data_IF_037670542962
#
_entry.id   IF_037670542962
#
_cell.length_a   1.000
_cell.length_b   1.000
_cell.length_c   1.000
_cell.angle_alpha   90.00
_cell.angle_beta   90.00
_cell.angle_gamma   90.00
#
_symmetry.space_group_name_H-M   'P 1'
#
loop_
_entity.id
_entity.type
_entity.pdbx_description
1 polymer ?
#
# COMPACT_ATOMS: atom_id res chain seq x y z
N UNK A 1 -15.72 -8.08 25.29
CA UNK A 1 -17.56 -7.74 25.04
C UNK A 1 -17.67 -6.36 24.54
N UNK A 2 -17.78 -6.08 23.59
CA UNK A 2 -18.26 -4.74 23.37
C UNK A 2 -19.32 -4.70 23.11
N UNK A 3 -20.04 -3.51 23.54
CA UNK A 3 -20.49 -2.68 24.16
C UNK A 3 -21.26 -1.29 23.25
N UNK A 4 -22.96 -0.82 23.02
CA UNK A 4 -23.50 0.02 22.58
C UNK A 4 -22.69 1.41 22.97
N UNK A 5 -21.84 1.93 23.62
CA UNK A 5 -20.88 3.05 23.90
C UNK A 5 -19.81 2.87 23.00
N UNK A 6 -19.42 1.50 22.93
CA UNK A 6 -17.38 1.60 22.06
C UNK A 6 -18.20 1.56 20.80
N UNK A 7 -19.88 0.95 20.01
CA UNK A 7 -19.46 1.32 18.80
C UNK A 7 -20.27 3.02 18.83
N UNK A 8 -20.92 3.19 19.60
CA UNK A 8 -20.94 5.65 19.68
C UNK A 8 -19.59 5.49 19.50
N UNK A 9 -18.64 5.25 20.74
CA UNK A 9 -17.43 5.53 20.62
C UNK A 9 -16.52 6.10 19.55
N UNK A 10 -16.61 4.58 18.60
CA UNK A 10 -16.17 4.61 17.17
C UNK A 10 -16.77 5.19 16.05
N UNK A 11 -18.16 5.39 15.59
CA UNK A 11 -19.20 5.39 14.99
C UNK A 11 -19.00 7.15 14.75
N UNK A 12 -19.28 8.02 16.17
CA UNK A 12 -19.29 9.48 16.06
C UNK A 12 -17.87 9.77 16.13
N UNK A 13 -16.72 9.17 16.24
CA UNK A 13 -15.56 9.61 15.73
C UNK A 13 -15.44 10.11 14.48
N UNK A 14 -16.26 8.97 13.68
CA UNK A 14 -15.91 9.18 12.23
C UNK A 14 -16.92 10.25 11.41
N UNK A 15 -15.84 10.83 10.63
CA UNK A 15 -16.64 12.27 9.77
C UNK A 15 -18.09 11.23 9.00
N UNK A 16 -19.24 12.66 9.56
CA UNK A 16 -20.21 12.87 8.89
C UNK A 16 -21.04 11.68 9.24
N UNK A 17 -21.21 11.07 10.32
CA UNK A 17 -21.92 10.07 11.12
C UNK A 17 -22.86 10.73 11.90
N UNK A 18 -24.12 10.55 12.07
CA UNK A 18 -24.79 11.07 13.17
C UNK A 18 -25.70 10.31 13.43
N UNK A 19 -25.62 9.90 14.83
CA UNK A 19 -26.89 8.82 15.47
C UNK A 19 -28.28 9.81 15.71
N UNK A 20 -29.23 8.48 15.10
CA UNK A 20 -30.39 8.53 15.17
C UNK A 20 -31.21 7.51 15.96
N UNK A 21 -32.21 8.11 16.59
CA UNK A 21 -33.04 6.71 17.37
C UNK A 21 -34.32 6.86 16.76
N UNK A 22 -34.67 5.56 15.69
CA UNK A 22 -35.67 4.76 14.98
C UNK A 22 -36.04 3.41 15.36
N UNK A 23 -37.69 3.64 15.68
CA UNK A 23 -38.15 2.63 16.11
C UNK A 23 -37.80 2.01 17.67
N UNK A 24 -36.99 2.38 18.49
CA UNK A 24 -36.34 2.22 19.43
C UNK A 24 -34.86 1.14 18.99
N UNK A 25 -34.62 1.43 18.04
CA UNK A 25 -33.05 1.21 17.72
C UNK A 25 -32.37 2.21 17.43
N UNK A 26 -31.22 2.47 18.03
CA UNK A 26 -29.55 3.43 17.52
C UNK A 26 -28.90 2.98 16.17
N UNK A 27 -29.18 4.00 15.21
CA UNK A 27 -28.91 3.72 14.32
C UNK A 27 -27.83 4.94 13.53
N UNK A 28 -26.99 4.80 12.77
CA UNK A 28 -25.53 5.49 12.49
C UNK A 28 -25.67 5.52 11.08
N UNK A 29 -25.72 6.88 10.57
CA UNK A 29 -25.71 7.31 9.11
C UNK A 29 -25.02 8.42 8.41
N UNK A 30 -24.71 8.50 7.29
CA UNK A 30 -23.86 9.31 6.39
C UNK A 30 -25.14 9.77 5.39
N UNK A 31 -25.30 11.40 5.67
CA UNK A 31 -26.52 11.68 5.12
C UNK A 31 -28.11 11.31 4.96
N UNK A 32 -28.11 10.44 4.33
CA UNK A 32 -29.46 9.38 4.12
C UNK A 32 -29.42 7.64 4.22
N UNK A 33 -27.76 7.27 4.32
CA UNK A 33 -26.82 6.26 4.21
C UNK A 33 -27.07 5.42 5.31
N UNK A 34 -27.63 4.49 6.26
CA UNK A 34 -27.77 4.11 7.30
C UNK A 34 -26.45 2.77 6.83
N UNK A 35 -25.28 2.81 7.81
CA UNK A 35 -24.33 2.12 7.86
C UNK A 35 -24.04 0.96 8.71
N UNK A 36 -24.95 1.61 10.09
CA UNK A 36 -24.74 0.95 11.79
C UNK A 36 -26.17 1.09 12.36
N UNK A 37 -26.34 0.04 12.62
CA UNK A 37 -27.83 -0.39 12.99
C UNK A 37 -27.72 -1.27 14.63
N UNK A 38 -28.22 -0.90 15.73
CA UNK A 38 -28.35 -2.21 16.51
C UNK A 38 -29.64 -2.37 17.09
N UNK A 39 -29.42 -3.98 17.22
CA UNK A 39 -30.70 -4.52 17.10
C UNK A 39 -31.40 -3.52 18.89
N UNK A 40 -32.74 -3.75 19.20
CA UNK A 40 -33.86 -3.52 20.44
C UNK A 40 -32.99 -3.89 21.49
N UNK A 41 -32.22 -5.11 21.65
CA UNK A 41 -31.90 -5.57 23.05
C UNK A 41 -30.44 -5.55 22.66
N UNK A 42 -29.81 -4.85 22.22
CA UNK A 42 -28.25 -4.67 21.89
C UNK A 42 -27.60 -5.51 21.76
N UNK A 43 -28.07 -6.78 21.70
CA UNK A 43 -27.24 -7.90 21.33
C UNK A 43 -26.39 -7.76 19.95
N UNK A 44 -26.72 -7.35 18.64
CA UNK A 44 -26.07 -7.52 17.31
C UNK A 44 -26.36 -6.15 17.12
N UNK A 45 -25.07 -5.63 16.25
CA UNK A 45 -24.44 -5.04 15.39
C UNK A 45 -24.91 -5.30 13.75
N UNK A 46 -26.04 -4.26 13.00
CA UNK A 46 -25.70 -4.48 11.78
C UNK A 46 -24.96 -3.69 11.41
N UNK A 47 -24.56 -3.62 10.02
CA UNK A 47 -23.54 -2.86 9.66
C UNK A 47 -23.28 -3.21 7.87
N UNK A 48 -22.78 -2.12 6.84
CA UNK A 48 -22.55 -2.21 5.60
C UNK A 48 -21.64 -3.07 5.52
N UNK A 49 -22.44 -3.96 4.51
CA UNK A 49 -20.74 -5.07 3.87
C UNK A 49 -21.31 -5.80 2.68
N UNK A 50 -20.30 -5.92 1.72
CA UNK A 50 -20.68 -6.25 0.48
C UNK A 50 -21.85 -7.76 0.47
N UNK A 51 -22.51 -7.73 -0.74
CA UNK A 51 -23.73 -8.82 -0.57
C UNK A 51 -23.04 -10.03 -1.53
N UNK A 52 -22.10 -10.20 -2.07
CA UNK A 52 -21.14 -11.17 -3.01
C UNK A 52 -20.34 -11.96 -1.76
N UNK A 53 -20.41 -11.55 -0.46
CA UNK A 53 -19.04 -12.13 0.44
C UNK A 53 -20.05 -12.44 1.95
N UNK A 54 -20.97 -11.93 2.02
CA UNK A 54 -21.84 -11.97 3.25
C UNK A 54 -22.18 -13.36 3.12
N UNK A 55 -22.11 -14.37 2.28
CA UNK A 55 -22.95 -15.98 2.30
C UNK A 55 -21.29 -16.58 3.45
N UNK A 56 -20.02 -15.93 2.64
CA UNK A 56 -18.99 -16.86 2.80
C UNK A 56 -18.66 -16.02 4.66
N UNK A 57 -18.71 -15.42 4.73
CA UNK A 57 -17.96 -14.54 5.88
C UNK A 57 -19.04 -15.15 7.47
N UNK A 58 -20.40 -15.28 7.02
CA UNK A 58 -21.18 -16.50 7.96
C UNK A 58 -20.93 -17.97 7.38
N UNK A 59 -20.64 -18.33 6.56
CA UNK A 59 -20.08 -19.55 6.80
C UNK A 59 -18.84 -20.19 7.56
N UNK A 60 -17.91 -18.80 7.45
CA UNK A 60 -16.68 -18.93 7.78
C UNK A 60 -16.38 -18.60 9.57
N UNK A 61 -17.40 -18.00 9.79
CA UNK A 61 -17.78 -17.77 11.66
C UNK A 61 -19.38 -17.33 11.52
N UNK A 62 -20.34 -18.48 11.45
CA UNK A 62 -21.27 -18.42 11.74
C UNK A 62 -22.14 -18.75 13.36
N UNK A 63 -20.71 -18.70 14.23
CA UNK A 63 -20.99 -18.15 15.79
C UNK A 63 -21.00 -16.36 16.18
N UNK A 64 -20.23 -15.72 15.59
CA UNK A 64 -20.34 -14.05 15.21
C UNK A 64 -21.33 -13.39 14.07
N UNK A 65 -21.24 -13.80 12.85
CA UNK A 65 -22.30 -13.10 11.91
C UNK A 65 -23.18 -14.44 11.83
N UNK A 66 -23.95 -13.36 11.09
CA UNK A 66 -25.59 -13.46 10.32
C UNK A 66 -25.77 -13.25 9.17
N UNK A 67 -26.99 -14.15 8.58
CA UNK A 67 -27.30 -13.52 7.43
C UNK A 67 -28.57 -12.25 7.78
N UNK A 68 -28.75 -10.91 7.19
CA UNK A 68 -30.14 -10.06 7.46
C UNK A 68 -31.21 -10.89 6.86
N UNK A 69 -32.12 -10.64 8.04
CA UNK A 69 -33.70 -11.14 7.55
C UNK A 69 -34.17 -11.17 5.93
N UNK A 70 -34.82 -11.42 5.62
CA UNK A 70 -35.57 -11.67 4.18
C UNK A 70 -35.78 -10.06 3.77
N UNK A 71 -36.56 -9.44 4.37
CA UNK A 71 -36.23 -8.17 3.34
C UNK A 71 -35.47 -7.01 3.20
N UNK A 72 -34.13 -7.16 4.29
CA UNK A 72 -33.16 -6.67 4.30
C UNK A 72 -32.13 -7.34 3.12
N UNK A 73 -31.88 -8.82 3.26
CA UNK A 73 -31.15 -8.87 1.74
C UNK A 73 -30.84 -8.49 0.60
N UNK A 74 -31.67 -7.65 0.14
CA UNK A 74 -31.72 -6.75 -0.46
C UNK A 74 -30.42 -5.57 -0.72
N UNK A 75 -30.33 -5.54 0.59
CA UNK A 75 -28.93 -4.20 0.87
C UNK A 75 -27.65 -4.95 0.94
N UNK A 76 -26.78 -3.99 0.84
CA UNK A 76 -25.49 -3.94 1.41
C UNK A 76 -25.40 -4.21 2.99
N UNK A 77 -25.94 -5.62 3.64
CA UNK A 77 -25.73 -5.50 4.72
C UNK A 77 -25.48 -7.38 5.79
N UNK A 78 -25.26 -7.17 6.66
CA UNK A 78 -24.72 -8.33 7.62
C UNK A 78 -24.75 -8.12 9.21
N UNK A 79 -24.79 -8.71 9.95
CA UNK A 79 -25.16 -8.71 11.49
C UNK A 79 -24.42 -9.35 11.92
N UNK A 80 -23.32 -9.50 12.96
CA UNK A 80 -22.71 -9.70 14.03
C UNK A 80 -23.04 -9.43 15.48
N UNK A 81 -23.07 -10.27 16.12
CA UNK A 81 -23.35 -10.77 17.78
C UNK A 81 -22.10 -9.85 18.46
N UNK A 82 -22.32 -8.52 19.17
CA UNK A 82 -21.47 -8.02 19.95
C UNK A 82 -20.74 -9.01 21.22
N UNK A 83 -21.06 -9.92 21.28
CA UNK A 83 -20.22 -10.50 22.50
C UNK A 83 -19.14 -11.08 21.75
N UNK A 84 -19.38 -11.86 20.88
CA UNK A 84 -18.40 -12.53 20.34
C UNK A 84 -17.41 -11.34 19.53
N UNK A 85 -17.65 -10.24 19.66
CA UNK A 85 -16.55 -9.41 18.96
C UNK A 85 -15.53 -8.74 20.24
N UNK A 86 -14.18 -8.39 19.61
CA UNK A 86 -13.27 -7.78 20.60
C UNK A 86 -13.15 -6.17 20.15
N UNK A 87 -12.21 -5.25 20.57
CA UNK A 87 -12.64 -3.99 20.40
C UNK A 87 -11.64 -3.69 19.24
N UNK A 88 -10.75 -4.68 18.62
CA UNK A 88 -10.17 -4.27 17.48
C UNK A 88 -10.78 -5.14 16.04
N UNK A 89 -11.59 -5.86 16.47
CA UNK A 89 -12.40 -6.72 15.34
C UNK A 89 -13.40 -5.36 15.46
N UNK A 90 -14.23 -5.06 16.45
CA UNK A 90 -15.02 -4.40 16.18
C UNK A 90 -14.73 -2.33 15.36
N UNK A 91 -13.86 -1.99 16.08
CA UNK A 91 -13.17 -1.21 15.24
C UNK A 91 -13.35 -0.87 13.80
N UNK A 92 -12.84 -2.13 13.43
CA UNK A 92 -12.28 -2.76 11.97
C UNK A 92 -13.17 -2.74 11.40
N UNK A 93 -14.56 -3.67 11.40
CA UNK A 93 -16.23 -3.56 11.07
C UNK A 93 -16.76 -2.49 10.99
N UNK A 94 -16.43 -1.52 12.06
CA UNK A 94 -17.69 0.32 12.28
C UNK A 94 -16.74 0.46 11.08
N UNK A 95 -14.89 0.80 10.80
CA UNK A 95 -14.30 1.65 9.88
C UNK A 95 -14.59 1.06 8.39
N UNK A 96 -14.69 -0.22 8.13
CA UNK A 96 -15.19 -0.76 6.78
C UNK A 96 -16.60 -0.69 6.29
N UNK A 97 -17.78 -0.49 7.32
CA UNK A 97 -19.03 0.14 7.32
C UNK A 97 -18.76 1.19 6.39
N UNK A 98 -18.49 2.55 7.13
CA UNK A 98 -18.13 3.48 7.27
C UNK A 98 -17.41 4.07 5.92
N UNK A 99 -16.47 3.01 5.47
CA UNK A 99 -15.75 3.48 4.07
C UNK A 99 -16.72 2.83 3.34
N UNK A 100 -17.26 1.75 3.02
CA UNK A 100 -18.13 1.59 2.33
C UNK A 100 -19.42 2.54 1.64
N UNK A 101 -19.64 3.91 2.42
CA UNK A 101 -20.55 4.78 2.79
C UNK A 101 -20.67 6.18 2.46
N UNK A 102 -19.22 6.43 2.82
CA UNK A 102 -18.67 7.64 2.63
C UNK A 102 -17.94 8.09 1.47
N UNK A 103 -18.01 9.04 0.42
CA UNK A 103 -16.89 9.64 -0.34
C UNK A 103 -15.93 9.25 -0.16
N UNK A 104 -14.87 8.38 -0.82
CA UNK A 104 -13.54 8.31 -0.46
C UNK A 104 -12.36 9.30 -0.42
N UNK A 105 -12.49 10.45 -0.50
CA UNK A 105 -11.80 11.59 -0.08
C UNK A 105 -12.11 11.87 0.95
N UNK A 106 -13.41 11.69 2.10
CA UNK A 106 -13.31 11.47 3.01
C UNK A 106 -12.72 10.10 4.28
N UNK A 107 -13.15 9.18 3.38
CA UNK A 107 -12.30 8.28 4.07
C UNK A 107 -10.94 8.49 4.20
N UNK A 108 -9.96 8.77 2.89
CA UNK A 108 -9.07 8.74 3.03
C UNK A 108 -8.44 10.12 3.92
N UNK A 109 -9.36 11.01 4.26
CA UNK A 109 -8.78 12.15 4.60
C UNK A 109 -8.37 11.97 6.45
N UNK A 110 -9.45 11.11 6.83
CA UNK A 110 -9.78 10.84 8.12
C UNK A 110 -9.07 9.74 8.83
N UNK A 111 -8.93 8.78 7.79
CA UNK A 111 -7.72 7.40 8.15
C UNK A 111 -6.53 7.89 8.05
N UNK A 112 -6.17 8.96 7.00
CA UNK A 112 -4.31 9.36 6.97
C UNK A 112 -4.53 10.45 8.80
N UNK A 113 -3.85 9.52 9.54
CA UNK A 113 -3.41 10.42 10.40
C UNK A 113 -2.84 11.50 10.36
N UNK A 114 -1.76 11.29 9.54
CA UNK A 114 -0.67 12.13 9.05
C UNK A 114 0.91 11.98 10.15
N UNK A 115 0.48 10.71 10.28
CA UNK A 115 1.71 10.20 11.18
C UNK A 115 2.24 9.16 10.60
N UNK A 116 3.18 9.21 9.87
CA UNK A 116 4.03 7.95 9.58
C UNK A 116 4.91 6.91 10.41
N UNK A 117 4.12 6.21 10.84
CA UNK A 117 4.77 4.98 11.35
C UNK A 117 6.51 5.08 11.95
N UNK A 118 6.40 4.81 13.19
CA UNK A 118 7.93 5.17 13.49
C UNK A 118 8.89 4.04 12.72
N UNK A 119 10.21 5.03 12.73
CA UNK A 119 11.09 4.09 11.93
C UNK A 119 11.06 2.55 12.32
N UNK A 120 11.49 1.37 11.27
CA UNK A 120 11.55 0.09 11.84
C UNK A 120 13.28 0.16 12.59
N UNK A 121 12.64 -0.63 13.85
CA UNK A 121 14.27 -0.68 14.34
C UNK A 121 15.05 -1.83 13.24
N UNK A 122 15.98 -2.15 13.88
CA UNK A 122 16.94 -3.00 12.92
C UNK A 122 16.51 -4.93 13.29
N UNK A 123 15.69 -5.08 14.20
CA UNK A 123 15.28 -6.45 14.52
C UNK A 123 13.96 -6.74 13.83
N UNK A 124 13.03 -5.34 13.91
CA UNK A 124 12.11 -5.63 12.40
C UNK A 124 12.39 -5.64 11.23
N UNK A 125 13.59 -4.77 10.73
CA UNK A 125 14.10 -5.06 9.63
C UNK A 125 14.52 -6.01 9.13
N UNK A 126 15.15 -6.97 9.75
CA UNK A 126 15.78 -8.25 10.35
C UNK A 126 14.72 -9.65 9.97
N UNK A 127 13.76 -9.29 10.52
CA UNK A 127 12.29 -10.08 10.70
C UNK A 127 11.69 -9.78 9.21
N UNK A 128 11.33 -9.08 8.78
CA UNK A 128 10.65 -8.51 7.65
C UNK A 128 11.54 -9.06 6.28
N UNK A 129 13.14 -8.89 6.43
CA UNK A 129 14.06 -9.32 5.60
C UNK A 129 13.91 -10.70 5.48
N UNK A 130 13.89 -11.66 6.23
CA UNK A 130 13.88 -13.73 6.43
C UNK A 130 12.21 -13.37 5.86
N UNK A 131 11.06 -12.92 6.41
CA UNK A 131 9.55 -13.26 5.76
C UNK A 131 10.25 -13.26 4.52
N UNK A 132 10.35 -11.95 3.65
CA UNK A 132 10.92 -11.64 2.26
C UNK A 132 11.81 -12.58 1.28
N UNK A 133 12.68 -13.12 2.34
CA UNK A 133 14.06 -13.65 1.72
C UNK A 133 12.87 -15.55 1.15
N UNK A 134 11.83 -15.44 2.12
CA UNK A 134 11.36 -16.53 1.73
C UNK A 134 10.40 -16.42 0.61
N UNK A 135 9.96 -15.12 -0.58
CA UNK A 135 9.56 -15.00 -1.30
C UNK A 135 10.69 -15.37 -2.20
N UNK A 136 10.15 -16.10 -3.22
CA UNK A 136 10.85 -16.93 -4.51
C UNK A 136 12.15 -15.91 -4.88
N UNK A 137 13.74 -16.16 -4.41
CA UNK A 137 14.54 -15.81 -5.28
C UNK A 137 14.56 -15.17 -6.62
N UNK A 138 14.92 -13.92 -6.31
CA UNK A 138 14.45 -12.77 -7.20
C UNK A 138 15.57 -13.03 -8.79
N UNK A 139 15.07 -13.71 -9.25
CA UNK A 139 15.49 -14.42 -10.86
C UNK A 139 15.22 -13.56 -11.56
N UNK A 140 14.33 -12.89 -11.51
CA UNK A 140 13.96 -11.86 -12.74
C UNK A 140 14.69 -10.27 -12.30
N UNK A 141 15.19 -9.96 -11.11
CA UNK A 141 16.04 -9.11 -11.06
C UNK A 141 17.36 -10.01 -11.54
N UNK A 142 17.74 -10.47 -11.16
CA UNK A 142 19.07 -11.54 -11.53
C UNK A 142 19.12 -11.07 -13.50
N UNK A 143 18.44 -11.43 -14.18
CA UNK A 143 18.20 -11.36 -15.08
C UNK A 143 18.12 -10.16 -15.50
N UNK A 144 17.57 -8.98 -15.12
CA UNK A 144 17.43 -7.89 -15.91
C UNK A 144 18.95 -6.87 -15.31
N UNK A 145 19.43 -7.59 -14.26
CA UNK A 145 21.04 -6.90 -13.79
C UNK A 145 22.13 -7.25 -14.88
N UNK A 146 21.83 -9.01 -15.30
CA UNK A 146 23.26 -9.65 -16.23
C UNK A 146 22.91 -9.07 -17.66
N UNK A 147 21.63 -8.52 -18.52
CA UNK A 147 20.92 -8.19 -19.42
C UNK A 147 21.36 -6.60 -19.88
N UNK A 148 21.18 -5.94 -18.42
CA UNK A 148 22.08 -4.61 -18.50
C UNK A 148 23.09 -4.14 -18.03
N UNK A 149 24.22 -5.19 -17.93
CA UNK A 149 25.57 -4.92 -17.28
C UNK A 149 26.12 -3.47 -17.97
N UNK A 150 26.99 -2.86 -17.22
CA UNK A 150 27.17 -2.81 -16.17
C UNK A 150 25.53 -2.09 -15.21
N UNK A 151 25.07 -1.35 -15.81
CA UNK A 151 23.85 -0.20 -15.44
C UNK A 151 22.73 -0.32 -16.62
N UNK A 152 21.70 -0.11 -15.98
CA UNK A 152 20.76 0.28 -16.94
C UNK A 152 20.73 1.35 -17.78
N UNK A 153 20.78 1.62 -19.10
CA UNK A 153 20.80 2.72 -19.85
C UNK A 153 19.18 2.55 -20.74
N UNK A 154 18.47 3.36 -20.47
CA UNK A 154 17.46 3.59 -21.42
C UNK A 154 17.39 4.31 -22.74
N UNK A 155 18.84 4.57 -23.09
CA UNK A 155 18.83 4.99 -24.44
C UNK A 155 19.14 3.62 -25.20
N UNK A 156 18.87 2.68 -24.81
CA UNK A 156 19.30 1.22 -25.60
C UNK A 156 17.81 0.46 -25.60
N UNK A 157 17.37 0.04 -26.92
CA UNK A 157 16.11 -0.46 -26.80
C UNK A 157 16.30 -2.32 -26.22
N UNK A 158 17.41 -2.70 -25.93
CA UNK A 158 17.32 -3.75 -25.20
C UNK A 158 17.48 -3.75 -23.81
N UNK A 159 17.61 -2.82 -22.74
CA UNK A 159 17.45 -2.65 -21.55
C UNK A 159 15.98 -2.28 -21.45
N UNK A 160 15.91 -1.44 -22.04
CA UNK A 160 14.12 -1.12 -22.47
C UNK A 160 13.26 -2.30 -22.02
N UNK A 161 13.65 -3.34 -23.00
CA UNK A 161 12.30 -4.30 -23.53
C UNK A 161 12.90 -5.16 -22.42
N UNK A 162 14.19 -5.30 -21.27
CA UNK A 162 14.40 -6.00 -20.12
C UNK A 162 13.60 -5.50 -18.90
N UNK A 163 13.47 -4.33 -18.75
CA UNK A 163 13.05 -3.42 -17.66
C UNK A 163 11.26 -3.68 -17.68
N UNK A 164 10.65 -3.86 -19.31
CA UNK A 164 9.20 -3.84 -19.47
C UNK A 164 9.07 -5.43 -18.92
N UNK A 165 9.76 -6.74 -19.09
CA UNK A 165 9.97 -7.86 -18.60
C UNK A 165 10.03 -7.96 -17.19
N UNK A 166 11.05 -7.23 -16.12
CA UNK A 166 10.87 -7.13 -15.17
C UNK A 166 10.06 -6.39 -14.15
N UNK A 167 9.20 -5.60 -14.56
CA UNK A 167 7.68 -4.56 -14.14
C UNK A 167 6.91 -5.38 -14.03
N UNK A 168 7.04 -6.45 -15.64
CA UNK A 168 5.74 -7.44 -15.71
C UNK A 168 6.21 -8.67 -14.88
N UNK A 169 7.43 -9.25 -14.37
CA UNK A 169 7.43 -10.10 -13.40
C UNK A 169 6.90 -9.58 -11.95
N UNK A 170 6.91 -8.62 -11.99
CA UNK A 170 7.03 -8.25 -10.66
C UNK A 170 5.64 -7.01 -10.73
N UNK A 171 4.43 -7.83 -11.71
CA UNK A 171 2.95 -7.31 -11.05
C UNK A 171 2.25 -6.13 -11.98
N UNK A 172 3.05 -5.60 -12.73
CA UNK A 172 2.84 -4.20 -13.16
C UNK A 172 1.96 -4.90 -14.59
N UNK A 173 1.61 -5.64 -14.94
CA UNK A 173 0.56 -5.86 -16.24
C UNK A 173 0.56 -5.33 -17.05
N UNK A 174 1.48 -4.49 -17.88
CA UNK A 174 2.19 -4.23 -19.18
C UNK A 174 1.99 -4.97 -20.13
N UNK A 175 1.35 -4.56 -20.99
CA UNK A 175 1.15 -5.57 -22.40
C UNK A 175 2.02 -5.38 -23.14
N UNK A 176 2.36 -6.57 -23.65
CA UNK A 176 3.72 -6.82 -24.34
C UNK A 176 3.30 -6.53 -25.86
N UNK A 177 3.88 -6.21 -26.80
CA UNK A 177 3.83 -6.17 -27.99
C UNK A 177 3.33 -7.17 -28.61
N UNK A 178 2.58 -7.17 -29.67
CA UNK A 178 2.31 -8.13 -30.60
C UNK A 178 3.46 -8.27 -31.96
N UNK A 179 3.29 -9.29 -32.61
CA UNK A 179 4.42 -9.12 -33.48
C UNK A 179 4.00 -8.60 -34.56
N UNK A 180 5.14 -7.83 -34.93
CA UNK A 180 5.31 -7.04 -35.89
C UNK A 180 4.79 -5.05 -34.73
N UNK A 181 4.29 -5.36 -34.01
CA UNK A 181 4.45 -4.02 -33.25
C UNK A 181 5.62 -3.59 -32.88
N UNK A 182 5.77 -1.93 -32.51
CA UNK A 182 7.01 -1.38 -31.32
C UNK A 182 6.27 -2.01 -30.02
N UNK A 183 7.01 -1.93 -29.54
CA UNK A 183 7.13 -2.33 -27.93
C UNK A 183 6.40 -0.37 -27.25
N UNK A 184 5.09 -1.04 -26.91
CA UNK A 184 4.30 0.41 -25.87
C UNK A 184 5.32 1.17 -25.24
N UNK A 185 6.22 0.53 -24.23
CA UNK A 185 6.91 1.60 -23.79
C UNK A 185 8.50 2.17 -24.27
N UNK A 186 8.55 1.40 -25.32
CA UNK A 186 10.04 2.46 -26.17
C UNK A 186 10.24 3.63 -25.99
N UNK A 187 9.06 3.96 -27.57
CA UNK A 187 9.93 5.01 -27.46
C UNK A 187 9.56 6.62 -26.74
N UNK A 188 8.37 5.89 -25.32
CA UNK A 188 7.92 7.07 -24.62
C UNK A 188 9.37 6.49 -23.21
N UNK A 189 9.50 5.32 -23.13
CA UNK A 189 10.63 5.56 -21.98
C UNK A 189 12.35 5.91 -22.90
N UNK A 190 12.63 6.15 -24.10
CA UNK A 190 13.52 6.59 -24.50
C UNK A 190 13.53 8.40 -24.63
N UNK A 191 12.33 8.33 -24.45
CA UNK A 191 12.18 9.90 -24.35
C UNK A 191 11.83 11.10 -23.17
N UNK A 192 11.64 9.93 -22.46
CA UNK A 192 11.63 10.53 -20.55
C UNK A 192 13.28 9.86 -20.42
N UNK A 193 13.94 9.20 -20.63
CA UNK A 193 15.64 9.26 -20.75
C UNK A 193 16.20 10.43 -20.60
N UNK A 194 15.86 10.83 -22.06
CA UNK A 194 16.76 11.94 -22.62
C UNK A 194 16.52 13.02 -21.76
N UNK A 195 15.20 13.35 -20.98
CA UNK A 195 14.90 14.50 -20.42
C UNK A 195 15.22 14.71 -19.16
N UNK A 196 15.66 13.44 -18.60
CA UNK A 196 16.02 13.35 -16.52
C UNK A 196 17.37 12.69 -16.90
N UNK A 197 18.25 13.41 -15.24
CA UNK A 197 19.27 13.54 -14.84
C UNK A 197 19.23 12.41 -13.72
N UNK A 198 19.26 11.40 -13.18
CA UNK A 198 18.41 10.61 -12.14
C UNK A 198 19.67 10.74 -11.02
N UNK A 199 19.39 11.38 -9.72
CA UNK A 199 20.38 11.31 -8.34
C UNK A 199 20.91 9.70 -8.61
N UNK A 200 21.76 9.54 -8.03
CA UNK A 200 22.52 8.63 -7.46
C UNK A 200 22.94 8.07 -6.12
N UNK A 201 22.85 9.22 -5.72
CA UNK A 201 23.23 8.81 -3.98
C UNK A 201 22.67 8.04 -3.16
N UNK A 202 22.58 7.48 -2.03
CA UNK A 202 21.97 6.04 -1.07
C UNK A 202 21.08 6.86 -0.79
N UNK A 203 19.66 6.15 -0.53
CA UNK A 203 18.49 7.33 0.13
C UNK A 203 18.85 7.94 1.58
N UNK A 204 19.76 7.31 1.74
CA UNK A 204 19.95 8.16 3.47
C UNK A 204 20.76 9.64 3.15
N UNK A 205 21.27 9.49 1.98
CA UNK A 205 22.11 10.70 1.78
C UNK A 205 21.72 11.49 0.50
N UNK A 206 20.24 11.46 0.01
CA UNK A 206 19.53 12.06 -0.54
C UNK A 206 19.41 13.55 -0.09
N UNK A 207 19.81 14.47 -0.72
CA UNK A 207 19.50 16.32 -0.68
C UNK A 207 17.61 16.36 -0.98
N UNK A 208 17.05 17.57 -0.31
CA UNK A 208 15.52 17.80 -0.34
C UNK A 208 15.56 17.94 -2.01
N UNK A 209 16.61 18.90 -2.62
CA UNK A 209 16.14 18.95 -3.96
C UNK A 209 16.77 17.95 -5.12
N UNK A 210 17.64 16.42 -4.53
CA UNK A 210 17.11 15.40 -5.18
C UNK A 210 16.26 14.59 -5.03
N UNK A 211 15.56 14.78 -4.44
CA UNK A 211 14.40 14.08 -3.85
C UNK A 211 13.11 14.92 -4.91
N UNK A 212 12.72 16.13 -4.72
CA UNK A 212 12.18 17.07 -5.63
C UNK A 212 12.28 16.87 -6.90
N UNK A 213 13.48 16.54 -7.81
CA UNK A 213 14.04 15.81 -9.13
C UNK A 213 13.43 14.29 -9.18
N UNK A 214 13.96 13.65 -7.96
CA UNK A 214 12.74 12.47 -8.19
C UNK A 214 11.13 11.85 -8.63
N UNK A 215 10.90 13.23 -7.67
CA UNK A 215 9.62 13.00 -8.02
C UNK A 215 8.72 13.94 -9.01
N UNK A 216 9.34 14.82 -9.21
CA UNK A 216 9.21 15.11 -10.85
C UNK A 216 9.33 13.91 -12.10
N UNK A 217 10.39 13.38 -12.00
CA UNK A 217 10.52 12.35 -12.56
C UNK A 217 9.88 11.31 -12.64
N UNK A 218 9.41 11.12 -11.28
CA UNK A 218 8.38 10.01 -10.99
C UNK A 218 7.30 10.30 -11.33
N UNK A 219 6.81 11.59 -11.75
CA UNK A 219 4.90 12.28 -11.98
C UNK A 219 4.96 12.14 -13.63
N UNK A 220 6.05 12.15 -14.20
CA UNK A 220 6.09 12.12 -15.64
C UNK A 220 6.06 10.61 -16.22
N UNK A 221 6.61 10.23 -15.06
CA UNK A 221 7.01 8.48 -15.67
C UNK A 221 5.74 7.87 -15.38
N UNK A 222 5.19 8.40 -14.31
CA UNK A 222 3.53 7.66 -13.82
C UNK A 222 2.66 7.99 -14.95
N UNK A 223 2.74 9.17 -15.71
CA UNK A 223 2.07 9.72 -16.34
C UNK A 223 2.17 9.09 -17.94
N UNK A 224 3.32 8.50 -18.14
CA UNK A 224 3.74 8.31 -19.68
C UNK A 224 2.36 7.45 -20.18
N UNK A 225 2.56 7.31 -21.63
CA UNK A 225 1.50 7.03 -22.28
C UNK A 225 1.69 5.71 -22.70
N UNK A 226 1.35 4.11 -22.29
CA UNK A 226 1.42 2.60 -22.85
C UNK A 226 0.23 2.52 -23.32
N UNK A 227 0.28 2.40 -24.59
CA UNK A 227 -1.36 2.24 -25.79
C UNK A 227 -2.58 3.05 -25.21
N UNK A 228 -3.51 2.46 -24.54
CA UNK A 228 -4.67 3.00 -24.42
C UNK A 228 -4.41 3.51 -22.72
N UNK A 229 -3.49 3.20 -21.83
CA UNK A 229 -3.26 3.41 -20.17
C UNK A 229 -2.01 4.34 -19.97
N UNK A 230 -1.74 4.26 -18.83
CA UNK A 230 -0.44 5.32 -18.57
C UNK A 230 0.05 3.96 -17.86
N UNK A 231 1.54 4.35 -17.58
CA UNK A 231 2.35 3.23 -17.39
C UNK A 231 1.84 2.98 -15.72
N UNK A 232 1.83 4.36 -14.97
CA UNK A 232 0.68 4.02 -13.97
C UNK A 232 1.50 4.30 -12.31
N UNK A 233 1.67 4.64 -11.22
CA UNK A 233 2.02 4.53 -9.93
C UNK A 233 3.34 3.60 -10.23
N UNK A 234 2.67 2.33 -9.58
CA UNK A 234 3.43 1.50 -8.89
C UNK A 234 4.58 0.79 -10.21
N UNK A 235 4.04 0.88 -11.67
CA UNK A 235 5.26 0.45 -12.15
C UNK A 235 6.40 1.64 -12.91
N UNK A 236 5.99 3.19 -12.49
CA UNK A 236 6.72 4.33 -11.97
C UNK A 236 7.65 4.15 -11.08
N UNK A 237 7.05 3.77 -9.96
CA UNK A 237 8.07 3.92 -8.90
C UNK A 237 9.10 2.80 -8.64
N UNK A 238 8.56 1.10 -9.26
CA UNK A 238 9.55 0.16 -9.32
C UNK A 238 10.45 0.68 -10.50
N UNK A 239 10.26 1.66 -11.86
CA UNK A 239 11.32 1.26 -13.04
C UNK A 239 11.93 2.19 -12.19
N UNK A 240 11.62 3.73 -11.31
CA UNK A 240 12.88 4.23 -10.63
C UNK A 240 14.01 3.46 -9.59
N UNK A 241 13.36 2.43 -9.23
CA UNK A 241 13.91 1.55 -7.89
C UNK A 241 15.10 1.09 -9.08
N UNK A 242 14.83 -0.01 -10.33
CA UNK A 242 15.37 -0.50 -11.12
C UNK A 242 16.51 0.35 -11.78
N UNK A 243 16.42 1.80 -11.58
CA UNK A 243 17.34 2.32 -12.38
C UNK A 243 18.18 2.88 -11.22
N UNK A 244 17.67 3.49 -10.13
CA UNK A 244 18.25 3.43 -8.78
C UNK A 244 18.58 2.77 -7.79
N UNK A 245 18.82 1.62 -7.88
CA UNK A 245 18.20 0.53 -6.55
C UNK A 245 18.78 1.14 -5.56
N UNK A 246 20.11 1.77 -4.98
CA UNK A 246 20.47 2.20 -3.57
C UNK A 246 19.60 3.59 -2.94
N UNK A 247 18.78 3.90 -4.12
CA UNK A 247 18.66 5.83 -3.99
C UNK A 247 16.81 5.99 -3.87
N UNK A 248 16.26 4.80 -4.42
CA UNK A 248 15.09 5.02 -4.61
C UNK A 248 14.61 3.80 -3.81
N UNK A 249 13.36 3.97 -2.74
CA UNK A 249 12.47 3.13 -2.53
C UNK A 249 11.45 3.00 -3.27
N UNK A 250 10.87 1.79 -3.33
CA UNK A 250 10.08 1.48 -4.25
C UNK A 250 9.01 1.19 -3.56
N UNK A 251 7.57 1.49 -4.05
CA UNK A 251 6.27 1.62 -3.19
C UNK A 251 5.09 0.56 -4.41
N UNK A 252 4.12 0.48 -3.69
CA UNK A 252 2.78 -0.99 -4.30
C UNK A 252 1.59 0.07 -3.59
N UNK A 253 0.65 0.30 -4.26
CA UNK A 253 -0.83 0.69 -3.83
C UNK A 253 -0.98 0.56 -2.59
N UNK A 254 -0.75 -0.40 -1.62
CA UNK A 254 -0.89 -0.51 -0.50
C UNK A 254 -0.06 0.34 0.33
N UNK A 255 0.92 0.22 0.34
CA UNK A 255 2.31 1.18 1.31
C UNK A 255 2.06 2.74 0.53
N UNK A 256 1.58 2.96 -0.75
CA UNK A 256 1.71 4.22 -1.19
C UNK A 256 0.24 5.05 -0.54
N UNK A 257 -1.11 4.57 -0.28
CA UNK A 257 -2.26 5.02 0.14
C UNK A 257 -2.19 4.82 1.47
N UNK A 258 -1.52 3.68 2.40
CA UNK A 258 -2.04 3.54 3.92
C UNK A 258 -1.19 4.70 4.28
N UNK A 259 0.40 4.94 3.85
CA UNK A 259 1.29 5.93 4.52
C UNK A 259 1.25 7.20 3.98
N UNK A 260 0.54 7.69 2.83
CA UNK A 260 0.62 8.71 2.03
C UNK A 260 -1.03 9.31 1.53
N UNK A 261 -1.85 8.45 1.97
CA UNK A 261 -3.35 8.48 1.24
C UNK A 261 -3.24 8.61 -0.52
N UNK A 262 -2.05 8.68 -1.43
CA UNK A 262 -2.15 9.35 -2.58
C UNK A 262 -0.93 8.39 -2.96
N UNK A 263 -0.96 8.32 -4.52
CA UNK A 263 -0.03 7.79 -5.52
C UNK A 263 0.92 8.81 -6.49
N UNK A 264 0.64 9.88 -5.98
CA UNK A 264 0.65 11.27 -6.89
C UNK A 264 2.07 11.58 -6.91
N UNK A 265 2.92 12.68 -7.57
CA UNK A 265 4.30 13.22 -7.20
C UNK A 265 4.68 13.48 -5.61
N UNK A 266 3.50 14.46 -5.46
CA UNK A 266 3.84 14.70 -3.98
C UNK A 266 3.60 13.72 -2.87
N UNK A 267 3.06 12.60 -3.02
CA UNK A 267 3.54 11.88 -2.36
C UNK A 267 4.73 10.40 -2.44
N UNK A 268 4.99 10.91 -3.55
CA UNK A 268 6.18 9.81 -3.87
C UNK A 268 7.36 10.46 -3.17
N UNK A 269 7.65 12.33 -3.61
CA UNK A 269 8.92 12.71 -2.55
C UNK A 269 8.55 13.24 -0.96
N UNK A 270 6.73 12.70 -0.43
CA UNK A 270 6.98 12.04 0.98
C UNK A 270 7.53 11.03 1.23
N UNK A 271 6.86 10.06 0.70
CA UNK A 271 7.91 8.66 0.76
C UNK A 271 9.41 8.22 0.77
N UNK A 272 10.05 9.40 0.04
CA UNK A 272 11.77 9.67 -0.19
C UNK A 272 12.08 10.15 0.88
N UNK A 273 11.78 11.04 1.59
CA UNK A 273 11.92 11.84 2.77
C UNK A 273 11.73 10.57 3.76
N UNK A 274 10.74 9.92 4.04
CA UNK A 274 10.69 8.61 5.18
C UNK A 274 11.78 8.12 4.90
N UNK A 275 11.87 7.33 3.19
CA UNK A 275 13.03 6.15 3.11
C UNK A 275 14.40 6.60 3.84
N UNK A 276 14.45 8.04 3.09
CA UNK A 276 15.77 8.74 3.83
C UNK A 276 15.93 8.89 5.46
N UNK A 277 14.68 9.29 6.34
CA UNK A 277 15.27 9.45 7.69
C UNK A 277 15.02 8.30 8.21
N UNK A 278 14.13 6.66 7.59
CA UNK A 278 14.52 5.45 8.80
C UNK A 278 15.64 4.85 7.96
N UNK A 279 16.01 5.32 6.59
CA UNK A 279 17.55 4.94 6.34
C UNK A 279 18.87 5.67 7.59
N UNK A 280 18.36 6.84 7.59
CA UNK A 280 19.54 7.55 8.17
C UNK A 280 19.52 7.21 9.53
N UNK A 281 18.13 6.54 10.36
CA UNK A 281 17.88 6.19 11.67
C UNK A 281 18.42 5.04 12.02
N UNK A 282 18.21 3.93 10.71
CA UNK A 282 19.20 2.26 10.99
C UNK A 282 20.88 2.22 11.12
N UNK A 283 20.96 3.13 10.11
CA UNK A 283 22.28 3.31 9.83
C UNK A 283 23.42 4.14 11.11
N UNK A 284 22.40 5.20 11.86
CA UNK A 284 23.12 5.62 13.01
C UNK A 284 22.46 4.88 14.19
N UNK A 285 21.63 3.92 14.32
CA UNK A 285 21.36 2.41 15.58
C UNK A 285 22.48 2.11 15.23
N UNK A 286 23.36 1.42 13.91
CA UNK A 286 24.26 0.31 13.59
C UNK A 286 25.34 1.08 14.10
N UNK A 287 25.79 1.68 13.86
CA UNK A 287 27.35 2.64 13.67
C UNK A 287 27.87 1.65 12.47
N UNK A 288 27.43 1.21 11.74
CA UNK A 288 27.80 0.27 10.75
C UNK A 288 27.31 1.34 9.25
N UNK A 289 28.63 0.99 7.88
CA UNK A 289 27.80 1.60 6.33
C UNK A 289 26.95 0.78 6.02
N UNK A 290 26.11 0.67 5.19
CA UNK A 290 25.34 0.48 4.33
C UNK A 290 25.18 -0.82 4.02
N UNK A 291 25.99 -1.21 3.96
CA UNK A 291 26.71 -2.75 2.62
C UNK A 291 26.94 -3.51 4.11
N UNK A 292 27.75 -3.51 5.27
CA UNK A 292 27.93 -4.29 6.23
C UNK A 292 26.76 -4.31 6.81
N UNK A 293 25.91 -3.29 7.11
CA UNK A 293 24.58 -3.42 7.89
C UNK A 293 23.45 -4.37 6.92
N UNK A 294 23.13 -4.13 5.54
CA UNK A 294 22.11 -5.13 4.86
C UNK A 294 22.72 -6.35 5.20
N UNK A 295 24.24 -6.56 5.11
CA UNK A 295 24.80 -8.02 5.30
C UNK A 295 24.49 -8.38 6.72
N UNK A 296 24.66 -7.69 7.89
CA UNK A 296 24.64 -8.23 9.12
C UNK A 296 22.40 -8.39 9.68
N UNK A 297 21.65 -7.66 8.61
CA UNK A 297 20.47 -8.53 8.69
C UNK A 297 19.94 -9.23 7.82
N UNK A 298 20.96 -9.98 7.17
CA UNK A 298 20.81 -11.27 6.20
C UNK A 298 20.20 -11.08 4.92
N UNK A 299 20.87 -10.03 4.42
CA UNK A 299 20.80 -9.40 3.15
C UNK A 299 21.76 -8.68 2.26
N UNK A 300 23.06 -9.58 1.98
CA UNK A 300 24.21 -8.79 1.20
C UNK A 300 23.78 -8.45 -0.15
N UNK A 301 24.13 -7.31 -0.58
CA UNK A 301 24.25 -6.85 -2.11
C UNK A 301 22.96 -6.51 -2.11
N UNK A 302 21.98 -6.31 -0.88
CA UNK A 302 20.96 -5.30 -1.22
C UNK A 302 21.03 -4.07 -0.40
N UNK A 303 20.39 -2.79 -0.59
CA UNK A 303 20.00 -1.97 -0.23
C UNK A 303 19.37 -1.51 0.66
N UNK A 304 19.60 -0.22 1.45
CA UNK A 304 18.38 -0.38 2.65
C UNK A 304 17.31 0.57 1.90
N UNK A 305 17.40 1.58 0.71
CA UNK A 305 16.31 1.29 0.19
C UNK A 305 15.18 0.19 -0.14
N UNK A 306 15.87 -0.68 -0.77
CA UNK A 306 14.70 -2.09 -1.12
C UNK A 306 14.56 -2.82 0.23
N UNK A 307 15.36 -2.84 1.50
CA UNK A 307 14.84 -3.35 2.75
C UNK A 307 13.98 -2.54 3.54
N UNK A 308 14.23 -0.96 3.36
CA UNK A 308 12.44 -0.40 3.98
C UNK A 308 11.62 -0.54 3.18
N UNK A 309 11.47 -1.06 1.94
CA UNK A 309 10.26 -1.64 0.89
C UNK A 309 10.08 -3.03 1.24
N UNK A 310 11.25 -3.75 1.53
CA UNK A 310 10.59 -5.04 1.92
C UNK A 310 9.79 -5.07 3.20
N UNK A 311 10.26 -4.21 4.18
CA UNK A 311 9.79 -4.11 5.55
C UNK A 311 8.20 -3.64 5.71
N UNK A 312 7.74 -2.41 4.81
CA UNK A 312 6.52 -1.89 4.18
C UNK A 312 5.52 -3.01 3.66
N UNK A 313 6.15 -3.87 2.18
CA UNK A 313 5.96 -4.86 2.00
C UNK A 313 5.29 -6.07 2.80
N UNK A 314 5.70 -6.07 3.82
CA UNK A 314 5.58 -7.79 4.89
C UNK A 314 4.74 -6.82 5.43
N UNK A 315 4.73 -5.46 6.31
CA UNK A 315 3.35 -5.31 7.15
C UNK A 315 2.46 -4.60 6.57
N UNK A 316 2.65 -3.61 5.50
CA UNK A 316 1.43 -2.95 4.64
C UNK A 316 0.71 -3.80 4.16
N UNK A 317 1.29 -4.61 2.84
CA UNK A 317 1.17 -5.16 1.77
C UNK A 317 0.38 -7.15 2.06
N UNK A 318 1.06 -7.35 2.99
CA UNK A 318 0.74 -8.40 3.38
C UNK A 318 -0.16 -8.44 4.42
N UNK A 319 -0.19 -7.70 5.47
CA UNK A 319 -0.79 -7.41 6.75
C UNK A 319 -0.36 -8.64 7.60
N UNK A 320 0.86 -8.82 8.13
CA UNK A 320 1.34 -9.57 8.84
C UNK A 320 1.34 -8.87 10.41
N UNK A 321 0.36 -9.21 11.09
CA UNK A 321 0.52 -8.33 12.37
C UNK A 321 1.74 -9.21 13.23
N UNK A 322 2.72 -7.78 13.94
CA UNK A 322 3.75 -7.86 14.32
C UNK A 322 3.59 -8.46 15.89
N UNK A 323 3.44 -9.62 16.20
CA UNK A 323 3.01 -9.69 17.81
C UNK A 323 4.35 -10.08 18.22
N UNK A 324 4.63 -8.63 18.99
CA UNK A 324 5.33 -8.61 20.03
C UNK A 324 4.61 -9.50 21.39
#
# INVERSE_FOLDING_TARGET
MVTVEDVRRLALALPRTEEHLIRDRVKFRIGRIVYLALSRDETELGLAFPKEERAALVASEPEKFSLPGAGDMRYHWVHARMAALDAGELAELVTDAWRMCVPAKVARAHLDDGTLPPAPGLDGLRAAAEVFAGYRADRSWQALLTATAPGIDLSEAAHRTALHRWLNAWGCRIRYPREGEPDPLDAGLASWWTRHTLPGAPIAALTDREIGALAAAYGELAALPVGRRTLGPTAAAKALFALRPRTVMPWDEAIAVRLHGARDERAFGRHLRTGRAWAGAALAQSGQEEDVLTAALGRPGVSLAKLLDEYLYVTLTRGVEGTS
#
